data_IF_526863465588
#
_entry.id   IF_526863465588
#
_cell.length_a   1.000
_cell.length_b   1.000
_cell.length_c   1.000
_cell.angle_alpha   90.00
_cell.angle_beta   90.00
_cell.angle_gamma   90.00
#
_symmetry.space_group_name_H-M   'P 1'
#
loop_
_entity.id
_entity.type
_entity.pdbx_description
1 polymer ?
#
# COMPACT_ATOMS: atom_id res chain seq x y z
N UNK A 1 -3.54 -20.25 -0.04
CA UNK A 1 -4.57 -20.17 -1.35
C UNK A 1 -4.16 -20.93 -2.71
N UNK A 2 -3.07 -20.71 -2.65
CA UNK A 2 -2.41 -21.39 -4.25
C UNK A 2 -2.42 -22.50 -3.72
N UNK A 3 -1.79 -23.23 -2.76
CA UNK A 3 -1.59 -24.94 -2.34
C UNK A 3 -3.20 -25.49 -1.89
N UNK A 4 -4.47 -24.40 -1.77
CA UNK A 4 -5.67 -25.00 -1.46
C UNK A 4 -6.62 -24.98 -2.63
N UNK A 5 -6.14 -24.60 -3.94
CA UNK A 5 -6.85 -24.02 -5.29
C UNK A 5 -7.68 -23.31 -5.11
N UNK A 6 -7.75 -22.21 -4.14
CA UNK A 6 -8.38 -21.38 -3.89
C UNK A 6 -8.09 -20.25 -5.06
N UNK A 7 -6.81 -20.02 -5.09
CA UNK A 7 -6.28 -18.83 -6.01
C UNK A 7 -5.06 -19.74 -6.97
N UNK A 8 -5.77 -19.00 -8.16
CA UNK A 8 -4.70 -19.58 -9.20
C UNK A 8 -4.54 -18.79 -9.80
N UNK A 9 -3.09 -18.15 -9.78
CA UNK A 9 -2.09 -16.95 -10.17
C UNK A 9 -1.78 -17.21 -12.18
N UNK A 10 -2.56 -17.76 -12.81
CA UNK A 10 -2.59 -17.93 -14.38
C UNK A 10 -3.88 -17.07 -14.53
N UNK A 11 -4.68 -17.17 -13.77
CA UNK A 11 -6.12 -16.53 -13.81
C UNK A 11 -5.64 -14.86 -13.75
N UNK A 12 -6.38 -14.06 -14.62
CA UNK A 12 -6.31 -12.78 -14.44
C UNK A 12 -7.39 -12.26 -13.85
N UNK A 13 -9.03 -12.79 -13.65
CA UNK A 13 -9.74 -12.33 -12.85
C UNK A 13 -9.20 -12.77 -11.14
N UNK A 14 -8.53 -13.58 -11.12
CA UNK A 14 -8.29 -14.13 -9.82
C UNK A 14 -6.83 -13.21 -9.23
N UNK A 15 -5.86 -13.51 -9.79
CA UNK A 15 -5.02 -12.09 -9.75
C UNK A 15 -5.51 -10.81 -9.66
N UNK A 16 -6.70 -10.00 -10.56
CA UNK A 16 -7.27 -8.90 -10.07
C UNK A 16 -7.99 -8.73 -9.04
N UNK A 17 -8.84 -9.85 -8.41
CA UNK A 17 -9.41 -9.82 -7.15
C UNK A 17 -8.40 -9.50 -6.21
N UNK A 18 -7.28 -10.49 -6.04
CA UNK A 18 -6.65 -10.55 -5.44
C UNK A 18 -6.22 -9.45 -5.12
N UNK A 19 -5.70 -8.88 -5.88
CA UNK A 19 -4.88 -7.55 -5.75
C UNK A 19 -5.84 -6.22 -5.29
N UNK A 20 -7.02 -6.14 -5.90
CA UNK A 20 -8.00 -5.42 -5.11
C UNK A 20 -8.55 -5.46 -3.89
N UNK A 21 -8.93 -6.58 -3.68
CA UNK A 21 -8.86 -7.00 -1.90
C UNK A 21 -8.29 -6.38 -0.67
N UNK A 22 -6.80 -7.23 -1.31
CA UNK A 22 -5.18 -6.86 -0.40
C UNK A 22 -4.69 -6.34 -0.48
N UNK A 23 -4.91 -5.15 -1.69
CA UNK A 23 -4.06 -3.84 -1.61
C UNK A 23 -5.10 -2.86 -0.53
N UNK A 24 -6.25 -2.64 -0.92
CA UNK A 24 -6.59 -1.57 0.55
C UNK A 24 -6.71 -2.54 1.81
N UNK A 25 -6.92 -3.72 2.04
CA UNK A 25 -6.11 -4.09 3.45
C UNK A 25 -5.20 -3.78 3.76
N UNK A 26 -4.14 -3.78 3.30
CA UNK A 26 -2.78 -3.67 3.36
C UNK A 26 -2.32 -2.20 3.36
N UNK A 27 -2.87 -1.36 3.25
CA UNK A 27 -3.05 0.25 2.85
C UNK A 27 -3.81 0.49 4.45
N UNK A 28 -4.58 -0.29 4.61
CA UNK A 28 -5.38 0.21 6.00
C UNK A 28 -4.82 -0.14 7.40
N UNK A 29 -4.20 -1.59 6.86
CA UNK A 29 -3.06 -1.91 8.01
C UNK A 29 -2.26 -1.12 8.12
N UNK A 30 -0.90 -0.64 7.11
CA UNK A 30 -0.43 0.48 7.50
C UNK A 30 -0.47 1.80 8.03
N UNK A 31 -1.76 2.07 7.64
CA UNK A 31 -2.04 3.21 8.18
C UNK A 31 -2.34 3.24 9.53
N UNK A 32 -3.23 2.13 10.47
CA UNK A 32 -3.36 1.64 11.72
C UNK A 32 -2.08 1.82 12.41
N UNK A 33 -0.94 0.94 11.79
CA UNK A 33 0.26 0.69 11.84
C UNK A 33 1.03 2.28 12.51
N UNK A 34 1.10 3.14 11.36
CA UNK A 34 1.77 4.46 11.42
C UNK A 34 1.07 5.28 12.48
N UNK A 35 -0.18 5.08 12.84
CA UNK A 35 -1.21 5.96 13.70
C UNK A 35 -0.63 5.35 14.63
N UNK A 36 -0.50 4.19 15.37
CA UNK A 36 -0.23 3.59 16.55
C UNK A 36 1.15 3.88 16.29
N UNK A 37 2.08 3.90 15.35
CA UNK A 37 3.59 4.15 15.76
C UNK A 37 3.89 5.56 16.65
N UNK A 38 3.20 6.33 15.81
CA UNK A 38 3.39 7.98 16.37
C UNK A 38 2.82 8.22 17.45
N UNK A 39 1.75 7.98 17.97
CA UNK A 39 0.97 7.93 19.18
C UNK A 39 1.45 6.98 20.25
N UNK A 40 1.94 5.69 20.35
CA UNK A 40 2.70 5.27 21.10
C UNK A 40 4.11 5.68 21.85
N UNK A 41 3.70 5.58 23.28
CA UNK A 41 5.14 6.15 24.09
C UNK A 41 6.24 5.31 23.89
N UNK A 42 7.76 6.13 23.89
CA UNK A 42 8.91 5.31 23.97
C UNK A 42 9.36 5.53 24.97
N UNK A 43 10.00 4.20 26.03
CA UNK A 43 10.31 3.70 26.92
C UNK A 43 11.60 5.00 27.27
N UNK A 44 12.38 4.75 26.19
CA UNK A 44 13.70 5.50 25.97
C UNK A 44 13.44 7.62 26.35
N UNK A 45 12.60 7.70 26.34
CA UNK A 45 12.31 9.10 25.75
C UNK A 45 11.22 9.93 26.39
N UNK A 46 11.42 9.45 28.07
CA UNK A 46 10.29 9.98 29.19
C UNK A 46 8.86 9.64 28.62
N UNK A 47 8.59 8.46 28.44
CA UNK A 47 7.06 8.26 27.45
C UNK A 47 6.72 9.10 26.72
N UNK A 48 7.31 9.61 26.16
CA UNK A 48 6.73 11.03 24.90
C UNK A 48 6.65 10.24 23.59
N UNK A 49 4.97 10.45 22.90
CA UNK A 49 5.04 9.48 21.68
C UNK A 49 6.30 10.27 20.78
N UNK A 50 6.10 9.62 19.72
CA UNK A 50 7.22 10.78 18.53
C UNK A 50 6.30 11.68 18.21
N UNK A 51 4.96 11.69 17.90
CA UNK A 51 4.24 13.14 17.55
C UNK A 51 4.56 14.06 18.23
N UNK A 52 4.83 13.69 19.92
CA UNK A 52 4.87 14.78 20.97
C UNK A 52 6.19 15.20 20.99
N UNK A 53 7.67 14.30 20.93
CA UNK A 53 8.71 14.50 20.76
C UNK A 53 8.88 15.27 19.24
N UNK A 54 8.02 15.43 18.11
CA UNK A 54 8.50 16.21 17.02
C UNK A 54 7.86 18.00 17.32
N UNK A 55 6.35 17.66 18.35
CA UNK A 55 5.72 18.42 18.44
C UNK A 55 6.14 19.96 19.50
N UNK A 56 7.09 19.33 20.28
CA UNK A 56 8.25 19.60 21.25
C UNK A 56 9.63 20.10 20.71
N UNK A 57 10.05 19.45 19.92
CA UNK A 57 10.95 20.19 18.85
C UNK A 57 10.89 21.11 18.01
N UNK A 58 9.88 20.82 17.64
CA UNK A 58 9.52 22.55 16.58
C UNK A 58 8.82 23.41 17.37
N UNK A 59 7.97 23.34 18.59
CA UNK A 59 8.39 24.63 19.43
C UNK A 59 9.37 25.03 20.21
N UNK A 60 10.31 24.62 19.81
CA UNK A 60 12.11 25.00 20.31
C UNK A 60 12.57 26.30 19.48
N UNK A 61 12.58 27.07 20.15
CA UNK A 61 12.81 28.46 19.29
C UNK A 61 15.00 28.41 18.73
N UNK A 62 15.53 27.29 19.94
CA UNK A 62 16.14 27.04 19.01
C UNK A 62 16.80 25.84 17.79
N UNK A 63 15.43 25.23 17.28
CA UNK A 63 15.40 24.35 16.54
C UNK A 63 15.47 24.97 15.01
N UNK A 64 16.39 24.59 14.22
CA UNK A 64 16.68 24.98 13.11
C UNK A 64 16.14 25.03 11.87
N UNK A 65 15.12 23.74 11.83
CA UNK A 65 14.12 23.16 11.19
C UNK A 65 12.95 24.25 11.42
N UNK A 66 12.34 24.56 12.48
CA UNK A 66 11.36 25.40 12.96
C UNK A 66 11.41 27.18 12.51
N UNK A 67 12.73 27.46 12.79
CA UNK A 67 13.15 28.72 12.25
C UNK A 67 13.52 29.35 10.83
N UNK A 68 13.16 28.19 10.21
CA UNK A 68 13.64 28.26 8.89
C UNK A 68 15.52 28.78 8.90
N UNK A 69 16.12 28.16 9.59
CA UNK A 69 17.24 28.33 9.76
C UNK A 69 18.18 26.94 9.39
N UNK A 70 17.58 26.11 8.68
CA UNK A 70 18.18 25.25 7.56
C UNK A 70 19.19 26.01 6.31
N UNK A 71 19.90 25.54 6.51
CA UNK A 71 20.87 26.54 5.31
C UNK A 71 20.16 26.35 3.91
N UNK A 72 19.84 27.55 3.37
CA UNK A 72 19.12 27.67 2.48
C UNK A 72 19.68 27.15 1.06
N UNK A 73 20.29 26.43 1.06
CA UNK A 73 21.47 25.41 0.09
C UNK A 73 21.96 24.45 1.01
N UNK A 74 21.45 23.43 0.57
CA UNK A 74 22.53 21.96 0.83
C UNK A 74 24.05 22.41 -0.52
N UNK A 75 24.44 22.90 -0.34
CA UNK A 75 25.43 23.11 -1.48
C UNK A 75 26.01 21.98 -2.32
N UNK A 76 25.65 20.90 -1.28
CA UNK A 76 25.58 19.46 -2.22
C UNK A 76 25.09 18.53 -1.86
N UNK A 77 23.76 18.81 -1.89
CA UNK A 77 22.37 17.65 -1.94
C UNK A 77 22.58 16.58 -3.28
N UNK A 78 23.09 17.15 -4.25
CA UNK A 78 23.44 16.24 -5.41
C UNK A 78 23.72 14.96 -5.06
N UNK A 79 24.74 14.82 -4.12
CA UNK A 79 25.25 13.49 -3.92
C UNK A 79 24.92 13.06 -2.64
N UNK A 80 23.59 13.30 -2.30
CA UNK A 80 23.22 13.22 -0.38
C UNK A 80 22.82 11.79 -1.17
N UNK A 81 22.84 10.65 -0.95
CA UNK A 81 22.33 9.57 -0.81
C UNK A 81 23.14 8.50 -2.34
N UNK A 82 23.87 9.59 -2.58
CA UNK A 82 24.83 8.47 -3.86
C UNK A 82 25.80 7.91 -2.94
N UNK A 83 25.84 7.02 -3.22
CA UNK A 83 27.25 5.92 -2.77
C UNK A 83 28.34 5.97 -3.75
N UNK A 84 29.23 6.39 -4.03
CA UNK A 84 30.18 6.63 -5.23
C UNK A 84 30.81 5.31 -5.31
N UNK A 85 31.15 4.75 -4.22
CA UNK A 85 32.15 3.34 -3.77
C UNK A 85 30.54 2.27 -3.51
N UNK A 86 29.30 2.75 -3.96
CA UNK A 86 28.43 1.60 -3.16
C UNK A 86 28.07 0.91 -5.07
N UNK A 87 27.61 -0.13 -5.17
CA UNK A 87 26.75 -1.06 -6.36
C UNK A 87 26.39 0.14 -7.12
N UNK A 88 26.74 0.98 -8.11
CA UNK A 88 25.12 1.60 -8.18
C UNK A 88 23.93 0.62 -9.19
N UNK A 89 23.07 1.36 -8.76
CA UNK A 89 21.58 0.80 -9.06
C UNK A 89 21.73 -0.18 -10.76
N UNK A 90 22.36 0.91 -11.61
CA UNK A 90 22.15 0.93 -12.72
C UNK A 90 23.11 -0.15 -13.71
N UNK A 91 23.72 -0.49 -12.97
CA UNK A 91 25.04 -1.84 -13.02
C UNK A 91 24.25 -3.06 -13.56
N UNK A 92 23.43 -3.10 -14.13
CA UNK A 92 23.08 -4.56 -14.88
C UNK A 92 22.08 -5.52 -14.01
N UNK A 93 20.98 -4.65 -12.99
CA UNK A 93 20.16 -4.80 -13.09
C UNK A 93 18.64 -4.12 -13.27
N UNK A 94 17.99 -4.34 -13.28
CA UNK A 94 16.74 -3.69 -13.67
C UNK A 94 15.74 -4.50 -12.59
N UNK A 95 15.95 -3.67 -10.87
CA UNK A 95 15.46 -3.95 -10.16
C UNK A 95 13.95 -3.28 -9.95
N UNK A 96 13.80 -2.08 -10.71
CA UNK A 96 12.47 -2.05 -10.90
C UNK A 96 11.72 -3.05 -11.28
N UNK A 97 10.96 -3.62 -10.27
CA UNK A 97 9.41 -4.32 -10.22
C UNK A 97 8.40 -3.83 -10.92
N UNK A 98 8.56 -3.74 -12.46
CA UNK A 98 7.64 -3.26 -12.45
C UNK A 98 6.30 -3.99 -13.20
N UNK A 99 5.43 -3.92 -11.84
CA UNK A 99 3.73 -4.83 -11.89
C UNK A 99 2.79 -4.19 -12.78
N UNK A 100 3.26 -5.23 -13.98
CA UNK A 100 1.89 -5.01 -15.12
C UNK A 100 0.30 -4.66 -14.15
N UNK A 101 -0.31 -4.09 -14.59
CA UNK A 101 -1.95 -3.81 -14.04
C UNK A 101 -2.23 -5.36 -15.20
N UNK A 102 -3.39 -6.03 -13.77
CA UNK A 102 -4.19 -7.36 -14.46
C UNK A 102 -5.21 -6.84 -15.48
N UNK A 103 -5.03 -7.19 -16.79
CA UNK A 103 -5.79 -7.26 -17.84
C UNK A 103 -6.83 -8.01 -18.06
N UNK A 104 -8.07 -7.81 -18.06
CA UNK A 104 -9.34 -8.98 -17.92
C UNK A 104 -10.00 -8.24 -19.29
N UNK A 105 -9.78 -9.27 -20.89
CA UNK A 105 -10.25 -9.27 -21.63
C UNK A 105 -11.66 -8.88 -21.94
N UNK A 106 -12.06 -8.02 -22.64
CA UNK A 106 -13.56 -7.85 -22.93
C UNK A 106 -14.22 -6.81 -21.62
N UNK A 107 -13.68 -6.54 -20.92
CA UNK A 107 -14.24 -5.86 -19.39
C UNK A 107 -13.67 -4.72 -19.10
N UNK A 108 -14.99 -3.55 -19.29
CA UNK A 108 -14.10 -2.35 -18.58
C UNK A 108 -13.49 -2.18 -17.38
N UNK A 109 -12.59 -2.32 -16.70
CA UNK A 109 -11.73 -2.35 -14.94
C UNK A 109 -12.41 -0.87 -14.42
N UNK A 110 -12.64 -0.05 -15.11
CA UNK A 110 -13.30 1.20 -13.90
C UNK A 110 -14.63 1.05 -13.79
N UNK A 111 -15.53 0.39 -14.70
CA UNK A 111 -16.81 0.14 -14.29
C UNK A 111 -16.87 -1.12 -13.43
N UNK A 112 -16.01 -1.94 -13.54
CA UNK A 112 -16.05 -2.96 -12.76
C UNK A 112 -15.58 -2.84 -11.24
N UNK A 113 -14.61 -2.05 -11.02
CA UNK A 113 -13.97 -1.73 -9.79
C UNK A 113 -15.37 -0.66 -9.09
N UNK A 114 -16.23 0.26 -10.17
CA UNK A 114 -17.27 0.49 -9.30
C UNK A 114 -17.85 -0.09 -9.09
N UNK A 115 -18.80 -0.60 -9.41
CA UNK A 115 -19.80 -2.22 -9.15
C UNK A 115 -19.31 -3.13 -8.10
N UNK A 116 -18.35 -2.84 -8.09
CA UNK A 116 -17.25 -3.67 -6.65
C UNK A 116 -17.58 -3.08 -5.75
N UNK A 117 -17.18 -1.77 -5.62
CA UNK A 117 -17.06 -1.05 -4.60
C UNK A 117 -18.67 -0.35 -4.25
N UNK A 118 -19.79 -0.54 -4.73
CA UNK A 118 -20.94 -0.23 -4.72
C UNK A 118 -21.14 -1.55 -3.36
N UNK A 119 -21.11 -2.78 -4.02
CA UNK A 119 -21.28 -4.13 -3.63
C UNK A 119 -20.67 -4.67 -2.44
N UNK A 120 -19.48 -4.27 -1.98
CA UNK A 120 -18.85 -4.88 -1.56
C UNK A 120 -17.73 -4.14 -0.59
N UNK A 121 -18.01 -3.96 0.82
CA UNK A 121 -16.53 -3.91 1.26
C UNK A 121 -15.52 -4.10 1.51
N UNK A 122 -14.49 -3.77 1.33
CA UNK A 122 -13.13 -4.75 1.17
C UNK A 122 -12.54 -4.82 2.61
N UNK A 123 -12.71 -3.30 3.56
CA UNK A 123 -12.42 -3.08 4.62
C UNK A 123 -13.49 -3.76 5.93
N UNK A 124 -14.33 -4.52 5.43
CA UNK A 124 -15.11 -5.25 6.35
C UNK A 124 -14.56 -6.38 7.39
N UNK A 125 -15.40 -6.56 8.82
CA UNK A 125 -14.35 -7.19 9.24
C UNK A 125 -14.73 -9.00 8.81
N UNK A 126 -13.15 -9.55 9.09
CA UNK A 126 -12.75 -10.77 8.19
C UNK A 126 -12.78 -11.69 9.53
N UNK A 127 -13.50 -13.15 8.72
CA UNK A 127 -13.20 -14.44 10.15
C UNK A 127 -12.28 -14.93 9.47
N UNK A 128 -11.59 -14.89 8.59
CA UNK A 128 -10.25 -15.62 7.91
C UNK A 128 -9.25 -14.68 6.97
N UNK A 129 -8.53 -13.23 7.72
CA UNK A 129 -7.57 -12.63 7.27
C UNK A 129 -7.76 -12.18 5.76
N UNK A 130 -9.35 -12.24 5.57
CA UNK A 130 -9.13 -11.27 4.32
C UNK A 130 -9.52 -12.66 2.88
N UNK A 131 -9.72 -13.78 3.13
CA UNK A 131 -9.95 -15.21 2.60
C UNK A 131 -11.23 -15.29 1.84
N UNK A 132 -12.27 -14.83 2.97
CA UNK A 132 -13.42 -15.00 2.94
C UNK A 132 -13.64 -13.90 2.03
N UNK A 133 -13.77 -12.52 2.00
CA UNK A 133 -13.86 -11.50 1.39
C UNK A 133 -13.38 -11.94 -0.25
N UNK A 134 -12.07 -12.02 -0.04
CA UNK A 134 -11.48 -13.04 -1.59
C UNK A 134 -12.50 -13.79 -2.26
N UNK A 135 -12.91 -14.73 -1.82
CA UNK A 135 -14.03 -15.46 -2.02
C UNK A 135 -15.05 -15.23 -2.68
N UNK A 136 -15.79 -14.43 -2.05
CA UNK A 136 -16.92 -13.42 -2.32
C UNK A 136 -16.93 -12.51 -3.30
N UNK A 137 -15.75 -11.68 -3.43
CA UNK A 137 -15.62 -10.95 -4.43
C UNK A 137 -15.45 -11.47 -5.57
N UNK A 138 -14.84 -13.03 -5.73
CA UNK A 138 -14.04 -13.50 -6.81
C UNK A 138 -15.90 -13.99 -6.95
N UNK A 139 -16.86 -15.08 -6.27
CA UNK A 139 -17.75 -15.17 -6.90
C UNK A 139 -18.52 -14.04 -7.38
N UNK A 140 -18.58 -12.67 -7.34
CA UNK A 140 -19.53 -11.82 -7.13
C UNK A 140 -18.67 -11.58 -8.85
N UNK A 141 -17.68 -11.71 -9.35
CA UNK A 141 -16.78 -10.82 -10.51
C UNK A 141 -17.32 -12.35 -11.35
N UNK A 142 -17.08 -13.63 -10.88
CA UNK A 142 -17.41 -14.70 -12.37
C UNK A 142 -19.17 -14.34 -12.45
N UNK A 143 -19.63 -14.10 -11.42
CA UNK A 143 -21.46 -14.08 -11.92
C UNK A 143 -21.73 -12.86 -12.67
N UNK A 144 -20.79 -11.53 -12.56
CA UNK A 144 -21.14 -10.57 -13.60
C UNK A 144 -20.66 -10.76 -15.06
N UNK A 145 -19.40 -11.42 -15.19
CA UNK A 145 -18.84 -11.51 -16.35
C UNK A 145 -19.89 -13.17 -16.66
N UNK A 146 -20.41 -13.68 -16.38
CA UNK A 146 -21.72 -14.69 -16.86
C UNK A 146 -22.49 -13.65 -17.86
N UNK A 147 -22.98 -12.77 -16.79
CA UNK A 147 -24.10 -12.06 -17.26
C UNK A 147 -23.75 -11.19 -18.00
N UNK A 148 -22.76 -10.48 -18.69
CA UNK A 148 -22.50 -9.99 -19.59
C UNK A 148 -22.29 -10.66 -20.69
N UNK A 149 -21.49 -11.94 -20.56
CA UNK A 149 -21.32 -12.94 -22.06
C UNK A 149 -22.90 -13.53 -22.88
N UNK A 150 -23.62 -13.50 -21.59
CA UNK A 150 -25.18 -14.40 -22.17
C UNK A 150 -25.90 -12.95 -22.84
N UNK A 151 -25.71 -11.76 -22.87
CA UNK A 151 -25.82 -10.53 -23.51
C UNK A 151 -25.51 -10.42 -25.23
#
# INVERSE_FOLDING_TARGET
MEQTGLLDLDNPIHMFVLHWVFLQRINYALHEWMDSFNNHPLSTEHNWTPNQLWINGMLREDNPLAIGGLDDDPHDTRFYGEDLDGPTPFEDSDNCVIVSKVHIPGINSEELVFQLTQSIDALKLSSCFGIDIFIEVLQFVVQLIEHEQSR
#
